data_IF_159899934027
#
_entry.id   IF_159899934027
#
_cell.length_a   1.000
_cell.length_b   1.000
_cell.length_c   1.000
_cell.angle_alpha   90.00
_cell.angle_beta   90.00
_cell.angle_gamma   90.00
#
_symmetry.space_group_name_H-M   'P 1'
#
loop_
_entity.id
_entity.type
_entity.pdbx_description
1 polymer ?
#
# COMPACT_ATOMS: atom_id res chain seq x y z
N UNK A 1 5.57 -19.07 14.09
CA UNK A 1 5.72 -19.47 12.37
C UNK A 1 6.20 -18.46 12.10
N UNK A 2 6.91 -18.33 10.54
CA UNK A 2 7.28 -17.02 9.64
C UNK A 2 6.13 -16.54 8.91
N UNK A 3 5.64 -15.35 9.30
CA UNK A 3 4.90 -14.48 8.36
C UNK A 3 5.63 -13.46 7.60
N UNK A 4 4.57 -13.42 6.05
CA UNK A 4 4.96 -12.51 4.92
C UNK A 4 5.75 -10.76 5.45
N UNK A 5 5.37 -10.54 6.67
CA UNK A 5 5.50 -9.32 7.42
C UNK A 5 7.11 -9.41 8.08
N UNK A 6 7.48 -10.37 8.68
CA UNK A 6 8.76 -10.82 8.95
C UNK A 6 9.79 -11.26 7.43
N UNK A 7 9.01 -12.05 6.75
CA UNK A 7 10.37 -11.90 6.20
C UNK A 7 10.41 -10.98 4.96
N UNK A 8 9.48 -10.09 4.68
CA UNK A 8 10.21 -8.65 3.92
C UNK A 8 10.66 -7.83 4.65
N UNK A 9 10.48 -8.26 6.14
CA UNK A 9 11.76 -7.13 6.94
C UNK A 9 13.19 -7.67 7.21
N UNK A 10 13.29 -8.86 6.99
CA UNK A 10 14.46 -9.63 7.33
C UNK A 10 15.12 -10.03 5.58
N UNK A 11 14.29 -9.65 4.47
CA UNK A 11 15.27 -10.02 3.26
C UNK A 11 14.96 -8.45 3.09
N UNK A 12 14.71 -7.66 3.70
CA UNK A 12 14.78 -5.91 2.72
C UNK A 12 13.98 -5.86 1.67
N UNK A 13 12.32 -7.10 1.62
CA UNK A 13 11.50 -7.13 0.02
C UNK A 13 10.72 -5.57 0.12
N UNK A 14 10.58 -5.51 -0.99
CA UNK A 14 9.72 -4.21 -1.36
C UNK A 14 8.20 -4.11 -0.28
N UNK A 15 7.85 -5.26 -0.48
CA UNK A 15 6.22 -5.86 -0.04
C UNK A 15 6.31 -7.20 0.58
N UNK A 16 5.13 -7.20 1.54
CA UNK A 16 5.00 -9.01 2.00
C UNK A 16 4.11 -9.41 0.90
N UNK A 17 3.71 -8.97 -0.23
CA UNK A 17 3.14 -9.76 -1.25
C UNK A 17 4.33 -9.98 -2.22
N UNK A 18 4.64 -11.34 -2.23
CA UNK A 18 5.46 -12.03 -2.96
C UNK A 18 5.23 -13.02 -3.63
N UNK A 19 5.46 -13.89 -4.35
CA UNK A 19 6.19 -15.33 -4.90
C UNK A 19 7.52 -15.34 -4.99
N UNK A 20 7.94 -16.71 -4.56
CA UNK A 20 9.11 -17.35 -4.46
C UNK A 20 9.18 -18.53 -5.63
N UNK A 21 10.58 -18.22 -6.43
CA UNK A 21 11.01 -19.34 -7.06
C UNK A 21 12.20 -19.84 -6.84
N UNK A 22 12.54 -21.18 -7.10
CA UNK A 22 13.95 -21.68 -7.06
C UNK A 22 14.50 -21.84 -8.69
N UNK A 23 15.85 -21.44 -8.63
CA UNK A 23 16.79 -21.34 -10.18
C UNK A 23 17.73 -21.69 -9.77
N UNK A 24 17.97 -23.04 -9.52
CA UNK A 24 19.54 -23.69 -9.27
C UNK A 24 19.62 -23.72 -7.77
N UNK A 25 21.09 -22.80 -7.50
CA UNK A 25 21.35 -22.57 -5.95
C UNK A 25 20.37 -21.04 -5.75
N UNK A 26 19.82 -20.58 -6.72
CA UNK A 26 19.69 -19.18 -6.20
C UNK A 26 18.04 -19.44 -5.82
N UNK A 27 17.45 -18.28 -5.02
CA UNK A 27 15.89 -18.06 -4.62
C UNK A 27 15.67 -16.58 -4.91
N UNK A 28 14.77 -16.58 -6.17
CA UNK A 28 14.03 -15.73 -6.54
C UNK A 28 12.88 -15.56 -5.96
N UNK A 29 12.97 -13.80 -5.88
CA UNK A 29 11.50 -13.47 -4.61
C UNK A 29 11.23 -12.11 -5.79
N UNK A 30 9.86 -12.61 -6.40
CA UNK A 30 9.01 -11.56 -7.17
C UNK A 30 8.02 -10.40 -6.40
N UNK A 31 8.28 -9.10 -6.20
CA UNK A 31 7.30 -8.88 -5.20
C UNK A 31 6.13 -7.77 -6.02
N UNK A 32 4.59 -7.83 -5.89
CA UNK A 32 4.44 -6.85 -5.95
C UNK A 32 3.39 -5.41 -5.00
N UNK A 33 3.93 -4.47 -5.58
CA UNK A 33 3.52 -3.00 -4.75
C UNK A 33 4.71 -2.58 -4.00
N UNK A 34 5.11 -1.90 -3.11
CA UNK A 34 6.14 -1.18 -2.05
C UNK A 34 5.63 -0.47 -1.07
N UNK A 35 5.50 -1.17 0.37
CA UNK A 35 5.16 -0.82 1.86
C UNK A 35 3.91 -1.51 2.15
N UNK A 36 3.65 -1.48 3.12
CA UNK A 36 2.92 -2.09 3.66
C UNK A 36 1.28 -2.65 3.47
N UNK A 37 0.67 -1.54 2.47
CA UNK A 37 -0.61 -1.98 2.02
C UNK A 37 -1.69 -1.50 2.52
N UNK A 38 -1.51 -0.66 3.80
CA UNK A 38 -2.57 -0.04 4.22
C UNK A 38 -3.36 1.34 4.07
N UNK A 39 -4.35 1.28 4.19
CA UNK A 39 -4.89 2.86 3.46
C UNK A 39 -4.33 3.12 2.14
N UNK A 40 -3.90 4.00 2.01
CA UNK A 40 -3.90 5.05 0.62
C UNK A 40 -2.64 4.75 0.03
N UNK A 41 -2.47 4.34 -1.26
CA UNK A 41 -1.58 4.15 -2.39
C UNK A 41 -1.55 5.32 -2.95
N UNK A 42 -0.09 5.64 -2.69
CA UNK A 42 0.25 7.26 -2.99
C UNK A 42 0.59 7.06 -4.40
N UNK A 43 0.87 6.26 -5.13
CA UNK A 43 0.52 6.15 -7.01
C UNK A 43 -1.01 6.02 -7.42
N UNK A 44 -1.93 5.01 -7.00
CA UNK A 44 -2.99 5.40 -6.65
C UNK A 44 -3.60 6.90 -6.86
N UNK A 45 -3.62 7.40 -5.64
CA UNK A 45 -3.73 8.30 -5.29
C UNK A 45 -3.58 9.39 -6.44
N UNK A 46 -2.60 9.53 -6.66
CA UNK A 46 -1.69 10.66 -7.89
C UNK A 46 -2.31 9.94 -9.11
N UNK A 47 -2.61 8.87 -9.51
CA UNK A 47 -3.65 8.35 -11.31
C UNK A 47 -5.02 9.38 -10.75
N UNK A 48 -5.91 8.89 -9.52
CA UNK A 48 -7.21 9.38 -9.37
C UNK A 48 -7.23 10.82 -9.60
N UNK A 49 -5.85 11.65 -9.45
CA UNK A 49 -5.83 13.15 -9.13
C UNK A 49 -5.79 13.26 -11.36
N UNK A 50 -4.44 12.88 -11.41
CA UNK A 50 -4.62 12.75 -13.19
C UNK A 50 -5.76 12.32 -13.91
N UNK A 51 -6.44 11.85 -13.32
CA UNK A 51 -8.10 11.46 -13.50
C UNK A 51 -8.90 12.74 -13.34
N UNK A 52 -8.61 13.15 -12.79
CA UNK A 52 -9.83 14.74 -12.33
C UNK A 52 -10.13 14.56 -11.07
N UNK A 53 -10.22 13.29 -9.86
CA UNK A 53 -10.32 13.37 -9.18
C UNK A 53 -9.93 14.18 -7.93
N UNK A 54 -11.06 15.10 -7.20
CA UNK A 54 -10.39 15.60 -6.03
C UNK A 54 -10.17 14.72 -4.80
N UNK A 55 -9.00 15.50 -3.63
CA UNK A 55 -8.74 14.95 -3.06
C UNK A 55 -9.55 14.47 -1.85
N UNK A 56 -11.27 14.83 -1.72
CA UNK A 56 -11.90 14.51 -0.94
C UNK A 56 -12.40 12.78 -1.35
N UNK A 57 -12.41 13.09 -2.97
CA UNK A 57 -12.79 11.49 -3.44
C UNK A 57 -12.23 10.68 -3.40
N UNK A 58 -10.52 10.84 -3.38
CA UNK A 58 -9.14 10.64 -3.16
C UNK A 58 -9.65 9.39 -1.75
N UNK A 59 -9.63 10.38 -0.60
CA UNK A 59 -9.54 10.30 0.92
C UNK A 59 -10.61 9.01 0.88
N UNK A 60 -11.69 9.30 0.60
CA UNK A 60 -13.05 8.65 0.51
C UNK A 60 -12.95 7.49 0.23
N UNK A 61 -12.30 7.34 -1.11
CA UNK A 61 -11.56 6.06 -1.98
C UNK A 61 -11.09 5.12 -0.96
N UNK A 62 -10.40 5.53 -0.40
CA UNK A 62 -8.83 4.90 0.56
C UNK A 62 -8.97 4.13 2.28
N UNK A 63 -10.41 5.49 2.28
CA UNK A 63 -10.45 5.26 4.12
C UNK A 63 -12.04 5.10 3.89
N UNK A 64 -12.30 4.10 3.51
CA UNK A 64 -14.35 3.74 4.04
C UNK A 64 -14.64 3.96 5.50
N UNK A 65 -15.89 4.77 4.83
CA UNK A 65 -16.43 5.36 5.89
C UNK A 65 -15.90 6.59 6.84
N UNK A 66 -15.00 7.37 6.55
CA UNK A 66 -14.98 8.71 6.79
C UNK A 66 -15.51 9.87 6.34
N UNK A 67 -15.55 10.86 7.34
CA UNK A 67 -15.69 12.46 6.85
C UNK A 67 -14.28 13.15 6.73
N UNK A 68 -14.59 14.00 6.07
CA UNK A 68 -13.63 15.29 6.12
C UNK A 68 -14.35 16.58 6.78
N UNK A 69 -13.57 16.85 7.51
CA UNK A 69 -14.28 17.79 8.89
C UNK A 69 -13.06 19.31 8.78
N UNK A 70 -13.53 20.27 8.94
CA UNK A 70 -12.84 21.33 9.49
C UNK A 70 -12.46 21.07 11.17
N UNK A 71 -11.26 21.60 11.68
CA UNK A 71 -11.20 21.34 12.76
C UNK A 71 -11.66 22.06 13.95
N UNK A 72 -11.89 23.48 12.95
CA UNK A 72 -13.18 24.34 14.10
C UNK A 72 -14.27 23.51 14.36
N UNK A 73 -14.66 23.08 13.60
CA UNK A 73 -16.44 22.13 13.47
C UNK A 73 -16.37 21.21 14.40
N UNK A 74 -14.91 20.88 15.30
CA UNK A 74 -15.40 20.01 16.68
C UNK A 74 -15.45 20.51 17.73
N UNK A 75 -15.12 22.06 17.71
CA UNK A 75 -15.52 22.85 19.35
C UNK A 75 -16.72 23.16 19.58
#
# INVERSE_FOLDING_TARGET
MLTGKTLREILGLRSAAFTIRQDGENVIFTTKGYGHGAGMSQYGANFMALSGAKYEEILIHYYTGVSIKNINDIN
#
